data_IF_627898853031
#
_entry.id   IF_627898853031
#
_cell.length_a   1.000
_cell.length_b   1.000
_cell.length_c   1.000
_cell.angle_alpha   90.00
_cell.angle_beta   90.00
_cell.angle_gamma   90.00
#
_symmetry.space_group_name_H-M   'P 1'
#
loop_
_entity.id
_entity.type
_entity.pdbx_description
1 polymer ?
#
# COMPACT_ATOMS: atom_id res chain seq x y z
N UNK A 1 -32.67 4.65 12.83
CA UNK A 1 -32.21 4.92 13.92
C UNK A 1 -32.58 6.08 13.85
N UNK A 2 -32.66 6.26 15.52
CA UNK A 2 -31.78 8.09 16.19
C UNK A 2 -30.99 7.76 16.88
N UNK A 3 -30.48 9.15 17.34
CA UNK A 3 -29.55 9.17 18.47
C UNK A 3 -29.63 8.21 19.73
N UNK A 4 -30.56 8.37 20.35
CA UNK A 4 -30.76 7.66 21.53
C UNK A 4 -30.28 5.90 21.06
N UNK A 5 -31.34 5.53 20.16
CA UNK A 5 -30.82 3.63 20.23
C UNK A 5 -29.35 3.78 19.23
N UNK A 6 -29.36 4.10 18.88
CA UNK A 6 -27.55 4.37 18.41
C UNK A 6 -26.50 4.11 19.38
N UNK A 7 -27.05 5.25 20.64
CA UNK A 7 -25.90 5.03 21.88
C UNK A 7 -26.39 3.53 22.26
N UNK A 8 -27.36 3.09 22.57
CA UNK A 8 -27.49 1.63 22.56
C UNK A 8 -26.88 0.99 21.84
N UNK A 9 -27.19 0.45 20.64
CA UNK A 9 -26.60 -0.66 19.56
C UNK A 9 -25.01 -0.34 19.58
N UNK A 10 -24.25 1.07 19.91
CA UNK A 10 -22.92 1.01 19.83
C UNK A 10 -22.20 0.73 21.13
N UNK A 11 -22.52 1.21 22.39
CA UNK A 11 -22.49 0.58 23.31
C UNK A 11 -22.30 -0.99 23.52
N UNK A 12 -23.46 -1.82 23.23
CA UNK A 12 -23.76 -3.10 22.83
C UNK A 12 -22.65 -3.68 22.06
N UNK A 13 -22.56 -2.97 20.61
CA UNK A 13 -21.56 -3.35 19.80
C UNK A 13 -20.11 -3.54 20.20
N UNK A 14 -19.52 -2.07 21.02
CA UNK A 14 -18.18 -1.80 22.08
C UNK A 14 -18.26 -2.99 23.02
N UNK A 15 -18.83 -3.21 23.61
CA UNK A 15 -18.83 -4.48 24.69
C UNK A 15 -18.76 -5.94 23.92
N UNK A 16 -19.84 -6.75 22.57
CA UNK A 16 -19.02 -7.29 21.86
C UNK A 16 -17.42 -7.18 21.72
N UNK A 17 -17.59 -6.64 20.69
CA UNK A 17 -15.64 -6.42 20.51
C UNK A 17 -14.84 -6.75 20.91
N UNK A 18 -15.16 -6.03 21.98
CA UNK A 18 -13.75 -5.94 23.77
C UNK A 18 -14.19 -7.80 23.86
N UNK A 19 -15.59 -8.43 24.23
CA UNK A 19 -15.32 -9.43 24.62
C UNK A 19 -14.58 -10.85 23.29
N UNK A 20 -15.04 -10.69 22.24
CA UNK A 20 -14.75 -11.01 20.90
C UNK A 20 -12.83 -11.23 21.07
N UNK A 21 -12.80 -9.98 21.27
CA UNK A 21 -11.24 -10.09 21.26
C UNK A 21 -10.13 -10.57 22.59
N UNK A 22 -10.92 -10.62 23.51
CA UNK A 22 -10.40 -11.21 24.58
C UNK A 22 -10.65 -12.46 24.71
N UNK A 23 -11.79 -12.94 24.21
CA UNK A 23 -12.23 -14.75 24.36
C UNK A 23 -11.68 -14.86 22.79
N UNK A 24 -11.06 -14.57 21.59
CA UNK A 24 -10.99 -14.67 20.51
C UNK A 24 -9.71 -16.36 20.39
N UNK A 25 -9.48 -16.64 21.66
CA UNK A 25 -8.34 -17.90 22.02
C UNK A 25 -9.55 -19.40 21.67
N UNK A 26 -10.99 -19.27 22.27
CA UNK A 26 -11.73 -19.83 22.44
C UNK A 26 -12.23 -20.39 21.24
N UNK A 27 -12.67 -19.50 19.86
CA UNK A 27 -12.94 -19.72 18.62
C UNK A 27 -11.96 -20.66 17.69
N UNK A 28 -12.31 -21.41 17.09
CA UNK A 28 -11.99 -21.91 15.88
C UNK A 28 -11.24 -20.83 14.98
N UNK A 29 -10.21 -21.17 14.61
CA UNK A 29 -9.77 -20.55 13.91
C UNK A 29 -10.04 -20.48 12.53
N UNK A 30 -10.12 -21.56 11.57
CA UNK A 30 -11.14 -21.90 10.52
C UNK A 30 -12.17 -22.37 10.90
N UNK A 31 -13.20 -21.36 9.39
CA UNK A 31 -14.95 -22.03 9.58
C UNK A 31 -14.76 -23.18 9.25
N UNK A 32 -15.81 -23.96 9.66
CA UNK A 32 -16.21 -25.39 8.86
C UNK A 32 -17.39 -25.23 8.27
N UNK A 33 -17.59 -24.52 7.12
CA UNK A 33 -18.38 -24.28 5.98
C UNK A 33 -17.84 -24.59 4.35
N UNK A 34 -18.88 -24.75 3.73
CA UNK A 34 -18.80 -24.78 2.31
C UNK A 34 -19.04 -23.67 1.85
N UNK A 35 -18.64 -23.61 0.34
CA UNK A 35 -19.35 -22.19 -0.89
C UNK A 35 -20.02 -22.67 -0.87
N UNK A 36 -21.15 -20.80 -0.47
CA UNK A 36 -22.51 -20.95 -0.37
C UNK A 36 -23.35 -21.39 0.58
N UNK A 37 -22.69 -21.56 1.46
CA UNK A 37 -23.42 -21.64 2.83
C UNK A 37 -24.38 -20.60 3.85
N UNK A 38 -23.93 -19.70 3.40
CA UNK A 38 -24.75 -17.83 4.03
C UNK A 38 -25.62 -17.44 3.42
N UNK A 39 -26.08 -18.11 1.92
CA UNK A 39 -27.13 -17.97 0.98
C UNK A 39 -28.62 -18.74 1.70
N UNK A 40 -28.53 -19.81 2.21
CA UNK A 40 -29.68 -20.42 2.76
C UNK A 40 -29.97 -19.70 5.00
N UNK A 41 -29.20 -19.21 5.12
CA UNK A 41 -29.02 -18.19 6.25
C UNK A 41 -29.53 -16.65 6.21
N UNK A 42 -29.44 -16.44 4.76
CA UNK A 42 -29.94 -14.78 5.04
C UNK A 42 -31.14 -14.86 4.15
N UNK A 43 -32.10 -13.99 3.99
CA UNK A 43 -33.45 -13.71 3.38
C UNK A 43 -33.05 -13.50 1.96
N UNK A 44 -33.85 -13.94 0.74
CA UNK A 44 -33.61 -13.90 -0.73
C UNK A 44 -33.73 -12.49 -1.23
N UNK A 45 -34.48 -11.67 -0.72
CA UNK A 45 -34.84 -9.93 -0.74
C UNK A 45 -34.15 -9.17 0.08
N UNK A 46 -33.95 -8.29 0.23
CA UNK A 46 -33.91 -6.97 1.09
C UNK A 46 -35.64 -7.00 1.96
N UNK A 47 -35.07 -6.52 2.95
CA UNK A 47 -36.44 -6.02 4.08
C UNK A 47 -37.08 -5.17 3.16
N UNK A 48 -38.06 -5.00 3.20
CA UNK A 48 -39.01 -3.67 2.87
C UNK A 48 -39.17 -2.66 3.78
N UNK A 49 -38.94 -3.29 5.05
CA UNK A 49 -39.21 -2.40 6.27
C UNK A 49 -37.91 -2.43 7.07
N UNK A 50 -37.69 -1.38 7.91
CA UNK A 50 -36.26 -1.95 8.66
C UNK A 50 -36.75 -3.19 9.85
N UNK A 51 -35.55 -3.68 10.25
CA UNK A 51 -35.31 -4.69 11.13
C UNK A 51 -35.01 -4.02 12.45
N UNK A 52 -34.91 -4.57 13.43
CA UNK A 52 -34.33 -4.06 14.72
C UNK A 52 -33.02 -4.21 14.90
N UNK A 53 -32.48 -3.26 15.43
CA UNK A 53 -30.59 -3.58 15.26
C UNK A 53 -29.93 -4.51 16.38
N UNK A 54 -31.54 -5.09 17.16
CA UNK A 54 -30.86 -6.01 18.01
C UNK A 54 -31.10 -7.50 17.58
N UNK A 55 -32.15 -7.75 16.35
CA UNK A 55 -32.34 -8.74 15.49
C UNK A 55 -30.73 -8.67 14.40
N UNK A 56 -30.41 -7.59 14.17
CA UNK A 56 -28.59 -7.41 13.30
C UNK A 56 -27.91 -8.04 14.51
N UNK A 57 -27.85 -7.41 15.62
CA UNK A 57 -26.57 -7.86 16.58
C UNK A 57 -26.92 -9.63 16.17
N UNK A 58 -27.72 -10.01 16.85
CA UNK A 58 -28.12 -11.10 16.77
C UNK A 58 -27.40 -12.17 16.10
N UNK A 59 -27.34 -11.62 14.68
CA UNK A 59 -27.32 -12.15 13.37
C UNK A 59 -25.79 -12.39 13.34
N UNK A 60 -24.69 -11.75 13.88
CA UNK A 60 -23.95 -11.69 13.92
C UNK A 60 -23.17 -13.25 14.64
N UNK A 61 -23.26 -13.74 15.74
CA UNK A 61 -23.11 -15.15 15.87
C UNK A 61 -23.69 -15.91 15.28
N UNK A 62 -25.26 -16.02 15.05
CA UNK A 62 -26.05 -16.90 14.56
C UNK A 62 -25.46 -17.19 12.74
N UNK A 63 -25.14 -16.05 12.25
CA UNK A 63 -25.07 -15.79 10.66
C UNK A 63 -23.81 -15.32 10.26
N UNK A 64 -22.82 -14.82 10.82
CA UNK A 64 -21.74 -14.15 10.35
C UNK A 64 -20.52 -15.15 10.80
N UNK A 65 -20.51 -15.15 12.59
CA UNK A 65 -19.31 -15.47 13.06
C UNK A 65 -19.06 -17.07 12.73
N UNK A 66 -19.71 -18.01 12.31
CA UNK A 66 -19.67 -19.25 11.95
C UNK A 66 -19.00 -19.63 10.75
N UNK A 67 -18.88 -18.78 9.80
CA UNK A 67 -17.99 -18.16 8.67
C UNK A 67 -16.86 -17.48 8.98
N UNK A 68 -15.93 -17.09 9.97
CA UNK A 68 -15.06 -16.07 9.89
C UNK A 68 -14.18 -16.82 9.80
N UNK A 69 -13.12 -16.55 9.58
CA UNK A 69 -11.92 -16.61 9.62
C UNK A 69 -11.17 -15.86 10.92
N UNK A 70 -10.47 -16.11 11.86
CA UNK A 70 -10.51 -15.12 13.13
C UNK A 70 -9.46 -15.06 12.98
N UNK A 71 -8.74 -13.92 12.05
CA UNK A 71 -7.49 -13.57 11.45
C UNK A 71 -6.45 -12.90 13.15
N UNK A 72 -7.25 -12.50 14.23
CA UNK A 72 -6.51 -12.11 15.43
C UNK A 72 -6.53 -13.24 16.41
N UNK A 73 -6.74 -14.55 16.52
CA UNK A 73 -6.69 -15.04 16.71
C UNK A 73 -5.18 -15.72 17.29
N UNK A 74 -4.51 -15.77 18.47
CA UNK A 74 -3.20 -16.24 18.71
C UNK A 74 -2.65 -17.50 17.66
N UNK A 75 -3.50 -18.48 17.52
CA UNK A 75 -3.41 -20.03 16.82
C UNK A 75 -3.69 -19.15 15.03
N UNK A 76 -3.71 -18.25 14.92
CA UNK A 76 -3.80 -18.25 13.37
C UNK A 76 -2.37 -17.74 12.36
N UNK A 77 -1.56 -18.38 12.12
CA UNK A 77 -0.46 -18.53 11.57
C UNK A 77 -0.38 -18.74 10.26
N UNK A 78 -1.23 -18.30 9.23
CA UNK A 78 -1.20 -18.13 7.72
C UNK A 78 -0.94 -17.13 7.34
N UNK A 79 -0.24 -16.84 6.26
CA UNK A 79 0.18 -15.60 5.81
C UNK A 79 1.17 -14.81 6.76
N UNK A 80 0.75 -12.95 6.68
CA UNK A 80 1.11 -12.25 7.55
C UNK A 80 -0.04 -11.99 8.02
N UNK A 81 0.76 -11.22 9.57
CA UNK A 81 -0.25 -10.98 10.34
C UNK A 81 -1.42 -9.36 9.42
N UNK A 82 -2.65 -9.39 10.16
CA UNK A 82 -3.63 -8.23 9.65
C UNK A 82 -3.47 -7.77 11.50
N UNK A 83 -2.83 -6.60 11.51
CA UNK A 83 -2.77 -5.68 12.71
C UNK A 83 -4.31 -5.07 12.98
N UNK A 84 -4.44 -4.97 14.23
CA UNK A 84 -5.71 -4.66 14.68
C UNK A 84 -4.89 -4.11 16.20
N UNK A 85 -6.25 -2.53 17.01
CA UNK A 85 -6.14 -2.28 18.15
C UNK A 85 -7.37 -1.79 18.57
N UNK A 86 -7.45 -1.41 19.93
CA UNK A 86 -8.73 -0.38 20.31
C UNK A 86 -8.28 0.82 20.08
N UNK A 87 -7.33 1.46 19.82
CA UNK A 87 -6.96 3.22 19.34
C UNK A 87 -7.47 2.65 18.11
N UNK A 88 -6.77 1.91 17.20
CA UNK A 88 -7.56 2.08 16.05
C UNK A 88 -9.32 1.82 15.32
N UNK A 89 -9.71 1.29 16.48
CA UNK A 89 -10.98 0.71 16.35
C UNK A 89 -11.46 2.05 16.40
N UNK A 90 -11.44 2.98 17.81
CA UNK A 90 -12.38 4.07 18.17
C UNK A 90 -11.36 4.98 17.22
N UNK A 91 -10.49 5.05 16.84
CA UNK A 91 -10.18 6.08 15.85
C UNK A 91 -10.74 6.37 14.27
N UNK A 92 -11.07 4.55 13.69
CA UNK A 92 -11.96 4.55 12.70
C UNK A 92 -13.51 4.60 12.90
N UNK A 93 -14.31 4.66 13.99
CA UNK A 93 -15.72 4.95 14.42
C UNK A 93 -15.21 6.57 14.03
N UNK A 94 -14.48 7.37 14.59
CA UNK A 94 -14.64 8.72 14.29
C UNK A 94 -14.31 9.21 12.91
N UNK A 95 -13.38 8.67 12.32
CA UNK A 95 -13.25 8.75 10.64
C UNK A 95 -15.06 8.84 10.32
N UNK A 96 -15.20 7.14 10.60
CA UNK A 96 -16.61 7.02 10.11
C UNK A 96 -17.90 8.18 10.28
N UNK A 97 -17.97 8.73 11.40
CA UNK A 97 -18.41 9.81 11.53
C UNK A 97 -18.28 10.92 10.98
N UNK A 98 -17.52 11.54 10.92
CA UNK A 98 -17.33 12.58 9.95
C UNK A 98 -17.05 12.33 8.66
N UNK A 99 -16.94 11.10 7.98
CA UNK A 99 -17.04 10.62 6.39
C UNK A 99 -16.82 11.94 5.76
N UNK A 100 -15.63 12.69 5.88
CA UNK A 100 -14.99 13.07 5.17
C UNK A 100 -14.16 12.94 3.71
N UNK A 101 -14.23 13.50 2.93
CA UNK A 101 -13.48 12.75 1.64
C UNK A 101 -12.44 14.27 1.23
N UNK A 102 -11.37 13.48 1.38
CA UNK A 102 -10.37 14.19 1.17
C UNK A 102 -8.98 14.10 -0.19
N UNK A 103 -10.59 14.45 -1.20
CA UNK A 103 -9.95 14.14 -2.50
C UNK A 103 -8.12 15.29 -2.70
N UNK A 104 -9.10 16.64 -2.50
CA UNK A 104 -8.41 17.91 -2.67
C UNK A 104 -8.37 18.25 -1.22
N UNK A 105 -7.45 19.36 -0.50
CA UNK A 105 -6.91 19.99 0.81
C UNK A 105 -7.91 20.72 0.99
N UNK A 106 -9.14 21.31 -0.33
CA UNK A 106 -9.98 22.67 0.17
C UNK A 106 -11.51 21.14 0.44
N UNK A 107 -11.10 20.24 0.08
CA UNK A 107 -12.25 19.52 0.64
C UNK A 107 -12.45 19.05 2.19
N UNK A 108 -11.23 18.35 2.63
CA UNK A 108 -11.23 18.25 4.12
C UNK A 108 -9.74 18.67 4.12
N UNK A 109 -9.13 19.69 4.89
CA UNK A 109 -7.93 20.70 5.37
C UNK A 109 -7.42 19.94 6.38
N UNK A 110 -8.67 19.36 7.41
CA UNK A 110 -7.45 18.23 8.35
C UNK A 110 -7.69 16.77 8.00
N UNK A 111 -7.75 16.08 6.94
CA UNK A 111 -7.60 15.09 6.17
C UNK A 111 -6.63 14.83 5.43
N UNK A 112 -5.98 16.03 4.63
CA UNK A 112 -4.61 15.95 4.11
C UNK A 112 -3.86 16.38 5.35
N UNK A 113 -3.77 17.45 5.76
CA UNK A 113 -2.75 17.97 6.99
C UNK A 113 -2.53 17.42 7.98
N UNK A 114 -3.65 16.39 8.82
CA UNK A 114 -2.81 14.83 9.36
C UNK A 114 -1.79 14.48 9.17
N UNK A 115 -2.47 13.88 7.50
CA UNK A 115 -2.04 12.42 7.06
C UNK A 115 -0.68 12.99 6.74
N UNK A 116 -0.51 14.05 6.40
CA UNK A 116 1.07 14.42 5.88
C UNK A 116 1.82 15.00 7.49
N UNK A 117 1.86 15.19 8.55
CA UNK A 117 2.00 14.97 9.84
C UNK A 117 2.53 14.01 10.04
N UNK A 118 1.32 12.83 10.17
CA UNK A 118 1.62 11.54 10.38
C UNK A 118 2.41 10.54 9.82
N UNK A 119 2.64 11.29 8.72
CA UNK A 119 3.64 9.95 7.75
C UNK A 119 4.98 11.06 7.52
N UNK A 120 5.01 12.22 7.88
CA UNK A 120 6.50 12.64 8.26
C UNK A 120 7.30 12.04 10.12
N UNK A 121 5.94 11.75 10.61
CA UNK A 121 6.22 10.71 11.95
C UNK A 121 6.62 9.60 11.76
N UNK A 122 5.83 8.94 11.05
CA UNK A 122 6.26 7.54 10.65
C UNK A 122 7.24 7.55 10.04
N UNK A 123 7.96 8.21 8.93
CA UNK A 123 9.19 8.48 8.36
C UNK A 123 9.98 8.44 8.97
N UNK A 124 9.80 9.28 10.40
CA UNK A 124 11.06 9.79 11.06
C UNK A 124 11.71 8.45 12.50
N UNK A 125 9.75 7.51 12.70
CA UNK A 125 9.91 6.54 13.08
C UNK A 125 10.79 4.77 12.67
N UNK A 126 10.73 4.91 11.14
CA UNK A 126 11.52 4.16 10.13
C UNK A 126 12.75 4.43 10.38
N UNK A 127 13.26 5.56 10.47
CA UNK A 127 14.41 5.81 10.10
C UNK A 127 14.73 6.42 8.71
N UNK A 128 13.59 6.73 7.95
CA UNK A 128 13.54 7.19 6.22
C UNK A 128 14.71 8.35 6.37
N UNK A 129 15.34 8.27 5.54
CA UNK A 129 16.02 9.57 4.84
C UNK A 129 14.97 10.66 4.94
N UNK A 130 16.11 11.77 4.61
CA UNK A 130 15.22 13.12 4.88
C UNK A 130 14.23 13.44 4.25
N UNK A 131 15.07 13.40 2.46
CA UNK A 131 14.46 13.30 1.05
C UNK A 131 13.04 12.24 0.88
N UNK A 132 12.90 11.70 1.96
CA UNK A 132 11.49 11.25 1.65
C UNK A 132 10.20 11.67 2.44
N UNK A 133 10.73 13.02 3.62
CA UNK A 133 9.81 13.35 4.37
C UNK A 133 9.40 14.97 3.51
N UNK A 134 7.77 14.99 4.43
CA UNK A 134 7.44 16.55 3.87
C UNK A 134 8.17 17.48 4.47
N UNK A 135 8.86 17.50 5.73
CA UNK A 135 9.77 18.12 7.01
C UNK A 135 10.90 18.63 6.30
N UNK A 136 11.37 18.05 4.72
CA UNK A 136 12.92 18.51 4.12
C UNK A 136 12.42 19.79 3.05
N UNK A 137 11.31 20.61 3.23
CA UNK A 137 10.84 21.41 2.42
C UNK A 137 10.83 21.67 0.86
N UNK A 138 11.09 20.05 0.51
CA UNK A 138 10.98 19.67 -0.88
C UNK A 138 9.84 19.29 -1.20
N UNK A 139 9.57 18.79 -2.37
CA UNK A 139 7.89 18.25 -2.28
C UNK A 139 7.70 16.90 -2.38
N UNK A 140 8.51 16.06 -1.56
CA UNK A 140 8.69 14.96 -1.23
C UNK A 140 7.57 14.25 -0.28
N UNK A 141 7.43 13.61 -0.25
CA UNK A 141 6.26 13.28 1.24
C UNK A 141 5.59 11.72 0.67
N UNK A 142 5.04 11.41 1.94
CA UNK A 142 4.04 10.22 2.27
C UNK A 142 2.96 10.15 1.84
N UNK A 143 2.00 9.40 1.19
CA UNK A 143 0.61 9.31 0.84
C UNK A 143 0.30 7.69 1.69
N UNK A 144 -1.03 7.85 2.00
CA UNK A 144 -1.69 6.61 2.72
C UNK A 144 -2.54 6.29 1.60
N UNK A 145 -2.21 5.15 1.07
CA UNK A 145 -2.88 3.99 0.40
C UNK A 145 -3.72 2.60 0.99
N UNK A 146 -4.46 1.88 -0.05
CA UNK A 146 -5.18 1.06 0.84
C UNK A 146 -4.16 -0.01 1.02
N UNK A 147 -3.51 -0.62 -0.14
CA UNK A 147 -2.73 -2.04 -0.36
C UNK A 147 -1.29 -1.72 -0.73
N UNK A 148 -0.52 -2.54 -0.22
CA UNK A 148 1.01 -1.90 -1.01
C UNK A 148 0.98 -2.31 -2.66
N UNK A 149 0.03 -2.94 -2.66
CA UNK A 149 -0.06 -3.40 -4.15
C UNK A 149 -0.57 -2.43 -5.13
N UNK A 150 -1.04 -1.58 -4.48
CA UNK A 150 -1.57 0.02 -5.50
C UNK A 150 -0.55 0.67 -4.97
N UNK A 151 0.33 0.95 -4.07
CA UNK A 151 1.64 1.03 -4.13
C UNK A 151 2.74 0.75 -4.91
N UNK A 152 3.08 0.01 -5.33
CA UNK A 152 3.45 -0.58 -6.21
C UNK A 152 3.28 -0.43 -7.15
N UNK A 153 1.96 -0.09 -7.73
CA UNK A 153 1.41 -0.29 -8.82
C UNK A 153 1.85 1.49 -9.41
N UNK A 154 0.87 2.43 -8.01
CA UNK A 154 1.55 3.98 -8.04
C UNK A 154 2.56 3.97 -8.44
N UNK A 155 3.65 3.42 -7.98
CA UNK A 155 5.66 3.20 -7.94
C UNK A 155 6.08 3.56 -9.88
N UNK A 156 5.25 2.05 -10.08
CA UNK A 156 5.09 1.86 -11.23
C UNK A 156 4.99 2.96 -12.35
N UNK A 157 4.01 3.11 -12.10
CA UNK A 157 3.37 4.43 -13.38
C UNK A 157 4.17 5.68 -13.03
N UNK A 158 4.62 6.13 -12.02
CA UNK A 158 5.35 7.32 -12.06
C UNK A 158 6.58 6.74 -12.70
N UNK A 159 7.75 5.34 -12.35
CA UNK A 159 8.71 5.50 -13.15
C UNK A 159 8.53 5.46 -14.58
N UNK A 160 7.37 4.56 -15.15
CA UNK A 160 6.88 4.70 -16.62
C UNK A 160 6.43 5.94 -16.92
N UNK A 161 6.31 7.44 -16.24
CA UNK A 161 5.94 8.50 -16.68
C UNK A 161 7.50 9.22 -16.89
N UNK A 162 7.98 9.19 -15.97
CA UNK A 162 9.96 9.53 -16.41
C UNK A 162 10.25 8.73 -17.53
N UNK A 163 10.34 7.41 -17.20
CA UNK A 163 10.89 6.71 -18.45
C UNK A 163 10.51 7.30 -20.00
N UNK A 164 9.13 7.70 -19.51
CA UNK A 164 8.79 7.73 -21.87
C UNK A 164 9.14 9.68 -21.67
N UNK A 165 8.97 10.39 -21.26
CA UNK A 165 10.03 11.58 -21.26
C UNK A 165 11.05 11.69 -21.61
N UNK A 166 11.95 11.20 -20.83
CA UNK A 166 13.16 10.88 -21.03
C UNK A 166 13.32 10.15 -22.17
N UNK A 167 13.04 9.22 -22.80
CA UNK A 167 13.16 8.27 -24.39
C UNK A 167 12.11 9.21 -25.50
N UNK A 168 11.05 10.09 -25.26
CA UNK A 168 10.90 11.24 -25.93
C UNK A 168 12.12 12.17 -26.31
N UNK A 169 12.38 12.62 -24.95
CA UNK A 169 13.86 13.66 -25.38
C UNK A 169 15.31 13.18 -26.16
N UNK A 170 15.59 12.05 -25.73
CA UNK A 170 16.20 11.03 -26.49
C UNK A 170 16.53 10.69 -27.79
N UNK A 171 14.98 10.14 -27.99
CA UNK A 171 14.29 9.72 -29.39
C UNK A 171 13.38 11.18 -29.58
N UNK A 172 13.40 12.20 -30.52
CA UNK A 172 12.00 12.75 -30.29
C UNK A 172 11.27 11.74 -31.67
N UNK A 173 11.46 11.46 -32.32
CA UNK A 173 10.81 10.33 -33.65
C UNK A 173 9.96 9.45 -32.75
N UNK A 174 10.22 8.78 -31.97
CA UNK A 174 9.41 7.40 -31.24
C UNK A 174 8.17 8.55 -30.92
N UNK A 175 6.95 7.62 -31.06
CA UNK A 175 5.92 7.62 -30.34
C UNK A 175 5.77 6.72 -28.91
N UNK A 176 4.53 7.73 -28.25
CA UNK A 176 4.43 6.34 -26.74
C UNK A 176 4.41 5.28 -27.06
N UNK A 177 3.63 5.05 -27.66
CA UNK A 177 3.21 3.53 -27.68
C UNK A 177 4.84 2.76 -28.21
N UNK A 178 5.55 2.87 -29.28
CA UNK A 178 6.90 2.41 -29.42
C UNK A 178 8.01 2.63 -28.22
N UNK A 179 7.95 3.60 -27.12
CA UNK A 179 8.41 3.91 -26.15
C UNK A 179 8.36 2.78 -25.58
N UNK A 180 6.93 3.01 -25.03
CA UNK A 180 6.17 1.68 -24.16
C UNK A 180 6.26 0.37 -24.21
N UNK A 181 6.12 -0.37 -25.21
CA UNK A 181 6.55 -1.23 -25.99
C UNK A 181 8.30 -1.70 -25.72
N UNK A 182 9.30 -0.96 -25.83
CA UNK A 182 10.35 -1.00 -25.34
C UNK A 182 11.01 -1.26 -23.83
N UNK A 183 10.13 -0.85 -23.01
CA UNK A 183 9.81 -0.52 -21.37
C UNK A 183 10.28 -1.94 -20.27
N UNK A 184 11.12 -2.30 -19.89
CA UNK A 184 11.46 -3.10 -19.03
C UNK A 184 12.05 -2.99 -17.81
N UNK A 185 11.06 -3.79 -16.95
CA UNK A 185 11.08 -3.73 -15.39
C UNK A 185 11.60 -5.26 -14.82
N UNK A 186 12.41 -4.87 -13.47
CA UNK A 186 12.75 -6.06 -12.79
C UNK A 186 11.78 -6.19 -11.61
N UNK A 187 12.14 -7.64 -11.19
CA UNK A 187 11.81 -8.04 -10.23
C UNK A 187 12.29 -9.56 -9.58
N UNK A 188 12.24 -9.71 -8.21
CA UNK A 188 12.48 -10.79 -7.47
C UNK A 188 11.68 -11.79 -8.19
N UNK A 189 12.49 -13.12 -8.25
CA UNK A 189 10.99 -14.51 -8.13
C UNK A 189 10.74 -15.01 -6.85
N UNK A 190 11.06 -14.17 -6.14
CA UNK A 190 10.98 -14.05 -4.69
C UNK A 190 9.85 -13.08 -4.41
N UNK A 191 9.27 -12.07 -4.68
CA UNK A 191 8.74 -10.81 -5.00
C UNK A 191 7.38 -11.71 -4.41
N UNK A 192 6.59 -10.56 -4.57
CA UNK A 192 4.55 -11.10 -4.08
C UNK A 192 4.10 -10.64 -5.55
N UNK A 193 3.39 -11.34 -5.75
CA UNK A 193 2.06 -11.41 -6.62
C UNK A 193 1.88 -10.22 -7.19
N UNK A 194 1.77 -9.71 -6.47
CA UNK A 194 1.31 -7.89 -6.89
C UNK A 194 2.57 -6.78 -7.47
N UNK A 195 3.40 -7.11 -7.87
CA UNK A 195 4.60 -6.87 -8.52
C UNK A 195 3.94 -7.28 -9.85
N UNK A 196 3.78 -8.73 -10.22
CA UNK A 196 3.36 -9.02 -11.68
C UNK A 196 2.01 -8.42 -11.89
N UNK A 197 1.32 -8.21 -10.78
CA UNK A 197 -0.08 -8.02 -11.27
C UNK A 197 -0.08 -5.87 -11.53
N UNK A 198 0.98 -5.61 -11.28
CA UNK A 198 1.28 -4.28 -11.58
C UNK A 198 1.79 -3.98 -13.11
N UNK A 199 2.48 -4.80 -13.38
CA UNK A 199 3.21 -5.16 -14.50
C UNK A 199 2.08 -4.88 -15.53
N UNK A 200 1.05 -6.33 -15.36
CA UNK A 200 0.35 -6.18 -16.05
C UNK A 200 -0.90 -4.98 -16.09
N UNK A 201 -1.14 -4.78 -15.21
CA UNK A 201 -2.30 -3.12 -15.11
C UNK A 201 -1.28 -2.42 -15.98
N UNK A 202 0.10 -1.64 -15.53
CA UNK A 202 0.52 -1.21 -16.22
C UNK A 202 1.33 -1.06 -17.65
N UNK A 203 0.34 -2.22 -18.07
CA UNK A 203 0.80 -2.38 -19.66
C UNK A 203 2.62 -2.55 -20.07
N UNK A 204 3.36 -3.10 -19.04
CA UNK A 204 4.78 -3.14 -19.40
C UNK A 204 5.49 -4.34 -19.25
N UNK A 205 6.71 -4.70 -19.51
CA UNK A 205 7.11 -5.79 -19.33
C UNK A 205 8.04 -6.03 -18.16
N UNK A 206 7.92 -7.03 -17.52
CA UNK A 206 8.63 -7.47 -16.32
C UNK A 206 9.15 -8.83 -16.30
N UNK A 207 10.73 -8.40 -15.93
CA UNK A 207 11.36 -9.73 -15.19
C UNK A 207 11.46 -10.15 -14.18
N UNK A 208 11.55 -11.28 -14.12
CA UNK A 208 11.57 -12.36 -12.82
C UNK A 208 13.04 -12.75 -12.83
N UNK A 209 13.79 -12.03 -12.15
CA UNK A 209 15.14 -12.66 -11.66
C UNK A 209 15.39 -13.69 -10.82
N UNK A 210 16.27 -14.72 -11.11
CA UNK A 210 16.51 -15.33 -10.25
C UNK A 210 17.24 -14.57 -8.81
N UNK A 211 16.85 -15.03 -7.92
CA UNK A 211 17.26 -14.62 -6.46
C UNK A 211 19.04 -15.69 -6.27
N UNK A 212 19.84 -15.39 -5.27
CA UNK A 212 20.88 -16.42 -4.81
C UNK A 212 20.03 -17.81 -3.96
N UNK A 213 21.31 -18.01 -3.73
CA UNK A 213 21.13 -19.29 -2.68
C UNK A 213 20.61 -18.85 -1.14
N UNK A 214 20.42 -17.40 -0.45
CA UNK A 214 19.42 -16.73 0.16
C UNK A 214 18.46 -16.34 0.04
N UNK A 215 17.71 -16.86 -1.17
CA UNK A 215 16.84 -16.10 -1.77
C UNK A 215 16.51 -14.70 -1.77
N UNK A 216 17.78 -13.97 -1.72
CA UNK A 216 18.08 -12.50 -2.10
C UNK A 216 18.25 -12.19 -3.21
N UNK A 217 18.03 -11.22 -3.71
CA UNK A 217 18.79 -10.85 -5.13
C UNK A 217 19.41 -9.77 -4.98
N UNK A 218 20.82 -10.01 -5.59
CA UNK A 218 21.54 -9.48 -5.84
C UNK A 218 22.21 -8.10 -7.24
N UNK A 219 23.31 -7.25 -6.91
CA UNK A 219 22.93 -5.94 -7.80
C UNK A 219 23.58 -6.80 -8.91
N UNK A 220 24.79 -7.75 -9.34
CA UNK A 220 25.14 -8.17 -10.13
C UNK A 220 24.77 -8.56 -11.34
N UNK A 221 23.05 -9.14 -10.43
CA UNK A 221 22.01 -9.82 -11.54
C UNK A 221 21.49 -9.29 -12.28
N UNK A 222 20.40 -7.83 -11.38
CA UNK A 222 19.93 -6.90 -12.05
C UNK A 222 20.95 -6.27 -12.84
N UNK A 223 22.42 -5.88 -12.90
CA UNK A 223 23.18 -5.29 -13.52
C UNK A 223 23.75 -6.47 -14.85
N UNK A 224 23.78 -7.08 -14.90
CA UNK A 224 23.85 -8.46 -16.17
C UNK A 224 22.33 -8.23 -17.13
N UNK A 225 21.30 -8.22 -16.57
CA UNK A 225 19.81 -8.05 -17.06
C UNK A 225 19.66 -6.68 -17.74
N UNK A 226 19.93 -5.68 -16.89
CA UNK A 226 19.91 -4.19 -17.42
C UNK A 226 20.91 -3.93 -18.78
N UNK A 227 21.93 -4.38 -18.50
CA UNK A 227 22.65 -4.55 -19.74
C UNK A 227 22.07 -5.85 -21.13
N UNK A 228 21.85 -6.89 -20.84
CA UNK A 228 21.24 -7.45 -22.20
C UNK A 228 20.15 -6.80 -22.29
N UNK A 229 19.13 -6.53 -21.96
CA UNK A 229 18.07 -5.79 -22.26
C UNK A 229 18.16 -4.40 -22.88
N UNK A 230 19.00 -3.65 -22.65
CA UNK A 230 19.99 -2.93 -23.44
C UNK A 230 20.44 -3.15 -24.46
N UNK A 231 21.32 -4.02 -24.81
CA UNK A 231 21.93 -4.65 -26.02
C UNK A 231 20.70 -5.01 -27.05
N UNK A 232 19.44 -5.53 -26.40
CA UNK A 232 18.30 -5.72 -27.44
C UNK A 232 17.88 -4.84 -27.35
N UNK A 233 18.14 -3.41 -26.88
CA UNK A 233 16.98 -2.08 -27.77
C UNK A 233 16.05 -1.52 -26.82
N UNK A 234 16.47 -2.31 -25.23
CA UNK A 234 15.04 -2.64 -24.80
C UNK A 234 15.74 -1.38 -23.68
N UNK A 235 14.22 -0.36 -22.91
CA UNK A 235 14.55 0.63 -21.54
C UNK A 235 14.30 -0.08 -20.99
N UNK A 236 15.27 -0.28 -20.16
CA UNK A 236 15.50 -0.42 -18.25
C UNK A 236 15.22 0.67 -17.52
N UNK A 237 13.53 0.37 -16.64
CA UNK A 237 13.30 1.42 -16.04
C UNK A 237 12.46 1.45 -14.61
N UNK A 238 12.32 0.55 -14.21
CA UNK A 238 11.88 0.11 -13.33
C UNK A 238 12.66 -1.24 -12.44
N UNK A 239 12.17 -1.02 -11.23
CA UNK A 239 13.19 -2.59 -10.32
C UNK A 239 12.38 -2.60 -8.91
N UNK A 240 12.02 -3.43 -8.43
CA UNK A 240 11.22 -3.52 -7.29
C UNK A 240 12.55 -4.85 -6.46
N UNK A 241 12.87 -4.24 -5.24
CA UNK A 241 13.53 -4.46 -3.90
C UNK A 241 12.03 -4.88 -2.86
N UNK A 242 12.42 -6.57 -2.67
CA UNK A 242 11.74 -6.73 -1.49
C UNK A 242 12.54 -6.64 -0.08
N UNK A 243 11.98 -6.26 0.49
CA UNK A 243 12.74 -6.07 2.21
C UNK A 243 11.61 -6.95 3.22
N UNK A 244 11.53 -8.52 3.07
CA UNK A 244 10.70 -9.57 3.80
C UNK A 244 9.63 -10.07 2.90
N UNK A 245 10.62 -10.98 1.76
CA UNK A 245 9.20 -11.83 0.75
C UNK A 245 8.54 -12.75 1.40
N UNK A 246 7.49 -12.54 0.82
CA UNK A 246 6.46 -13.87 1.24
C UNK A 246 6.60 -14.59 1.81
N UNK A 247 7.27 -15.78 0.99
CA UNK A 247 7.52 -16.89 1.50
C UNK A 247 8.53 -17.34 2.36
N UNK A 248 9.48 -16.64 2.91
CA UNK A 248 10.60 -17.13 3.37
C UNK A 248 10.86 -15.70 4.36
N UNK A 249 10.42 -14.63 4.28
CA UNK A 249 11.16 -13.29 4.71
C UNK A 249 12.68 -12.64 4.28
N UNK A 250 12.81 -13.02 3.01
CA UNK A 250 14.13 -13.04 2.35
C UNK A 250 14.37 -10.88 2.50
N UNK A 251 15.27 -10.97 2.23
CA UNK A 251 15.96 -9.38 1.95
C UNK A 251 16.89 -8.99 0.82
N UNK A 252 15.96 -8.62 -0.24
CA UNK A 252 17.02 -8.13 -1.09
C UNK A 252 17.81 -7.13 -1.06
N UNK A 253 19.15 -7.18 -1.70
CA UNK A 253 20.47 -6.50 -1.25
C UNK A 253 20.21 -5.05 -1.80
N UNK A 254 19.80 -4.28 -1.13
CA UNK A 254 18.86 -2.62 -1.62
C UNK A 254 20.70 -2.03 -1.91
N UNK A 255 21.78 -2.14 -1.04
CA UNK A 255 22.85 -1.85 -0.95
C UNK A 255 23.73 -1.78 -2.51
N UNK A 256 23.01 -3.28 -3.21
CA UNK A 256 23.75 -3.50 -4.23
C UNK A 256 22.92 -2.89 -5.45
N UNK A 257 21.58 -3.15 -5.51
CA UNK A 257 20.46 -2.88 -6.16
C UNK A 257 20.53 -1.50 -6.69
N UNK A 258 20.35 -0.65 -5.33
CA UNK A 258 20.15 0.78 -5.22
C UNK A 258 21.60 1.58 -6.31
N UNK A 259 22.55 1.63 -6.55
CA UNK A 259 23.49 2.10 -7.03
C UNK A 259 23.48 1.44 -9.00
N UNK A 260 23.31 0.33 -8.58
CA UNK A 260 22.70 -0.35 -9.70
C UNK A 260 21.97 0.68 -10.97
N UNK A 261 20.64 0.60 -10.17
CA UNK A 261 19.53 1.28 -10.34
C UNK A 261 19.42 2.90 -11.07
N UNK A 262 20.58 3.65 -10.15
CA UNK A 262 21.04 5.10 -9.52
C UNK A 262 21.95 5.19 -11.62
N UNK A 263 22.59 4.00 -11.49
CA UNK A 263 23.76 3.70 -12.91
C UNK A 263 22.99 4.04 -13.94
N UNK A 264 22.27 3.56 -13.92
CA UNK A 264 21.42 2.87 -15.46
C UNK A 264 20.07 4.05 -15.34
N UNK A 265 19.37 4.96 -14.44
CA UNK A 265 18.30 5.72 -14.31
C UNK A 265 16.89 4.51 -14.04
N UNK A 266 17.28 3.30 -13.69
CA UNK A 266 16.65 2.63 -13.42
C UNK A 266 15.39 3.10 -12.19
N UNK A 267 14.64 3.70 -11.75
CA UNK A 267 13.72 3.98 -10.83
C UNK A 267 13.53 2.04 -9.47
N UNK A 268 13.90 2.61 -8.34
CA UNK A 268 13.87 1.74 -7.25
C UNK A 268 13.12 2.03 -6.61
N UNK A 269 12.06 1.13 -6.86
CA UNK A 269 10.75 0.48 -5.64
C UNK A 269 11.06 0.04 -4.69
N UNK A 270 11.35 -0.06 -3.03
CA UNK A 270 11.02 -0.77 -1.75
C UNK A 270 9.54 -1.05 -1.88
N UNK A 271 9.48 -2.34 -1.48
CA UNK A 271 8.64 -3.38 -1.36
C UNK A 271 8.68 -3.88 0.37
N UNK A 272 8.27 -3.17 1.28
CA UNK A 272 8.58 -3.57 2.87
C UNK A 272 7.57 -3.77 3.54
N UNK A 273 5.92 -4.08 2.67
CA UNK A 273 4.63 -4.56 3.33
C UNK A 273 4.74 -4.96 4.85
N UNK A 274 5.30 -6.25 4.77
CA UNK A 274 5.59 -7.14 5.83
C UNK A 274 6.69 -6.20 7.23
N UNK A 275 7.90 -6.49 6.70
CA UNK A 275 9.12 -6.11 7.57
C UNK A 275 9.50 -4.68 7.85
N UNK A 276 8.94 -3.81 7.04
CA UNK A 276 8.66 -2.19 7.61
C UNK A 276 8.76 -1.80 9.01
N UNK A 277 7.36 -2.57 9.61
CA UNK A 277 7.00 -2.44 10.80
C UNK A 277 9.07 -2.38 11.43
N UNK A 278 9.03 -3.34 11.73
CA UNK A 278 10.24 -3.78 12.32
C UNK A 278 11.42 -2.46 12.19
N UNK A 279 11.35 -1.52 11.39
CA UNK A 279 12.24 -0.76 10.91
C UNK A 279 12.37 0.45 12.17
N UNK A 280 11.12 0.40 13.03
CA UNK A 280 11.00 1.20 14.10
C UNK A 280 12.26 1.19 14.90
N UNK A 281 12.40 -0.48 14.76
CA UNK A 281 13.24 -0.62 16.10
C UNK A 281 14.66 -0.47 15.32
N UNK A 282 15.41 0.27 16.02
CA UNK A 282 16.93 0.44 15.26
C UNK A 282 18.09 -0.31 14.83
N UNK A 283 17.70 -1.31 15.65
CA UNK A 283 18.32 -2.75 15.81
C UNK A 283 18.03 -3.45 14.20
N UNK A 284 17.42 -3.37 13.82
CA UNK A 284 16.87 -3.35 12.34
C UNK A 284 17.08 -3.24 10.96
N UNK A 285 17.50 -1.61 11.36
CA UNK A 285 17.17 -0.50 10.51
C UNK A 285 18.93 -1.37 9.43
N UNK A 286 19.61 -2.39 9.65
CA UNK A 286 20.80 -2.10 9.05
C UNK A 286 19.94 -3.15 7.64
N UNK A 287 19.02 -4.05 7.66
CA UNK A 287 17.97 -4.64 6.89
C UNK A 287 17.82 -3.58 5.50
N UNK A 288 17.83 -2.26 6.06
CA UNK A 288 16.98 -1.18 5.14
C UNK A 288 18.60 -0.53 4.15
N UNK A 289 19.98 -1.03 4.46
CA UNK A 289 20.98 -0.62 4.19
C UNK A 289 20.61 -0.36 2.70
N UNK A 290 21.09 1.10 2.32
CA UNK A 290 20.69 1.23 0.84
C UNK A 290 19.49 2.30 0.46
N UNK A 291 19.18 2.11 1.77
CA UNK A 291 17.32 3.21 1.47
C UNK A 291 17.96 4.32 0.66
N UNK A 292 18.79 4.90 0.79
CA UNK A 292 19.02 6.62 0.56
C UNK A 292 19.08 6.41 -1.15
N UNK A 293 19.52 5.24 -2.05
CA UNK A 293 19.18 4.96 -3.19
C UNK A 293 17.82 4.69 -3.73
N UNK A 294 16.67 4.75 -3.35
CA UNK A 294 15.56 4.27 -3.23
C UNK A 294 14.53 5.34 -3.70
N UNK A 295 13.64 5.45 -4.91
CA UNK A 295 12.94 6.64 -5.46
C UNK A 295 11.33 6.09 -4.83
N UNK A 296 11.53 5.17 -4.29
CA UNK A 296 9.96 5.46 -3.26
C UNK A 296 10.14 3.92 -2.21
N UNK A 297 9.43 3.87 -1.42
CA UNK A 297 9.47 2.98 0.08
C UNK A 297 7.78 2.74 0.28
N UNK A 298 7.34 1.76 0.46
CA UNK A 298 6.14 1.37 1.36
C UNK A 298 6.48 0.42 2.06
N UNK A 299 5.37 0.31 3.11
CA UNK A 299 4.68 -0.81 3.92
C UNK A 299 3.35 -0.60 4.14
N UNK A 300 3.25 -1.62 5.34
CA UNK A 300 1.40 -1.76 5.64
C UNK A 300 1.69 -2.02 7.12
N UNK A 301 1.31 -0.21 7.50
CA UNK A 301 0.70 -0.33 9.08
C UNK A 301 -0.50 -1.61 9.52
N UNK A 302 -1.24 -1.90 8.38
CA UNK A 302 -2.17 -2.56 8.65
C UNK A 302 -1.69 -4.36 8.77
N UNK A 303 -0.35 -4.38 8.67
CA UNK A 303 0.37 -5.80 8.72
C UNK A 303 1.09 -5.99 10.37
N UNK A 304 1.51 -5.19 10.42
CA UNK A 304 2.64 -5.61 11.80
C UNK A 304 2.90 -4.32 12.46
N UNK A 305 1.50 -3.31 12.40
CA UNK A 305 1.88 -1.90 13.20
C UNK A 305 0.19 -1.55 14.03
N UNK A 306 -0.26 -2.76 14.41
CA UNK A 306 -1.45 -2.42 15.06
C UNK A 306 -2.93 -1.23 14.53
N UNK A 307 -2.41 -1.14 13.36
CA UNK A 307 -3.86 -0.24 12.35
C UNK A 307 -4.59 -1.38 11.43
N UNK A 308 -5.82 -1.16 11.86
CA UNK A 308 -6.81 -1.77 11.13
C UNK A 308 -6.20 -1.94 9.27
N UNK A 309 -7.19 -2.47 8.83
CA UNK A 309 -6.96 -2.66 7.14
C UNK A 309 -8.16 -2.08 7.06
N UNK A 310 -8.02 -1.06 6.09
CA UNK A 310 -7.00 -0.49 5.02
C UNK A 310 -5.97 0.70 5.97
N UNK A 311 -4.41 0.51 5.49
CA UNK A 311 -3.72 1.52 5.59
C UNK A 311 -2.15 0.90 5.23
N UNK A 312 -1.92 1.30 3.97
CA UNK A 312 -0.44 1.05 3.29
C UNK A 312 0.07 2.54 3.42
N UNK A 313 1.45 2.97 3.85
CA UNK A 313 1.90 4.05 3.87
C UNK A 313 3.05 3.94 2.72
N UNK A 314 3.03 4.86 1.67
CA UNK A 314 3.82 5.12 1.00
C UNK A 314 4.84 6.56 0.74
N UNK A 315 6.00 6.29 0.59
CA UNK A 315 6.85 7.80 0.56
C UNK A 315 7.38 7.58 -1.12
N UNK A 316 7.50 8.69 -1.64
CA UNK A 316 8.03 9.32 -3.05
C UNK A 316 9.24 10.37 -2.59
N UNK A 317 10.42 10.13 -3.36
CA UNK A 317 11.39 11.20 -2.91
C UNK A 317 11.43 12.61 -4.57
N UNK A 318 10.30 11.96 -5.58
CA UNK A 318 9.95 12.92 -6.47
C UNK A 318 8.52 12.84 -6.96
N UNK A 319 7.25 13.06 -6.13
CA UNK A 319 6.03 12.98 -6.21
C UNK A 319 5.56 13.54 -7.69
N UNK A 320 6.32 14.49 -7.81
CA UNK A 320 6.14 15.14 -9.39
C UNK A 320 5.68 14.01 -10.43
N UNK A 321 6.38 13.24 -10.50
CA UNK A 321 6.16 12.00 -11.75
C UNK A 321 5.05 11.23 -11.33
N UNK A 322 4.31 11.31 -10.13
CA UNK A 322 3.15 10.50 -9.87
C UNK A 322 1.89 11.48 -10.42
N UNK A 323 2.44 13.14 -9.48
CA UNK A 323 1.08 13.66 -9.66
C UNK A 323 0.89 14.28 -10.82
N UNK A 324 2.21 14.61 -12.07
CA UNK A 324 1.73 14.87 -13.22
C UNK A 324 1.12 13.95 -14.31
N UNK A 325 1.69 12.91 -14.09
CA UNK A 325 0.90 11.15 -14.71
C UNK A 325 -0.42 10.79 -14.39
N UNK A 326 -0.77 11.31 -13.06
CA UNK A 326 -1.93 11.32 -12.67
C UNK A 326 -3.21 12.20 -12.50
N UNK A 327 -2.32 13.77 -13.02
CA UNK A 327 -3.41 14.51 -13.41
C UNK A 327 -4.12 15.27 -14.31
N UNK A 328 -5.25 15.66 -13.91
CA UNK A 328 -6.15 15.26 -13.83
C UNK A 328 -7.07 16.71 -13.38
N UNK A 329 -7.36 17.68 -14.28
CA UNK A 329 -7.58 18.99 -13.98
C UNK A 329 -9.11 19.60 -13.87
N UNK A 330 -10.32 19.21 -13.72
CA UNK A 330 -11.78 20.01 -14.04
C UNK A 330 -11.62 20.99 -13.74
N UNK A 331 -12.80 21.51 -14.12
CA UNK A 331 -13.48 22.73 -13.40
C UNK A 331 -13.72 22.66 -12.17
N UNK A 332 -14.04 21.81 -11.86
CA UNK A 332 -15.02 21.13 -10.80
C UNK A 332 -14.55 21.33 -9.66
N UNK A 333 -12.76 20.67 -9.72
CA UNK A 333 -11.87 19.93 -8.82
C UNK A 333 -11.00 21.21 -8.44
N UNK A 334 -11.00 22.52 -9.08
CA UNK A 334 -10.13 23.72 -9.10
C UNK A 334 -10.12 24.25 -7.86
N UNK A 335 -9.08 24.70 -6.83
CA UNK A 335 -9.46 25.81 -5.86
C UNK A 335 -7.98 26.79 -5.57
N UNK A 336 -7.82 27.70 -4.82
CA UNK A 336 -7.30 28.82 -4.68
C UNK A 336 -6.11 28.50 -4.01
N UNK A 337 -5.86 26.85 -3.62
CA UNK A 337 -5.04 26.53 -2.58
C UNK A 337 -3.86 25.43 -3.71
N UNK A 338 -4.33 25.48 -4.34
CA UNK A 338 -3.64 24.49 -5.80
C UNK A 338 -2.43 24.67 -5.32
N UNK A 339 -1.39 23.63 -5.46
CA UNK A 339 0.12 23.39 -4.86
C UNK A 339 0.60 24.17 -3.86
N UNK A 340 -0.07 24.67 -2.86
CA UNK A 340 0.51 25.07 -1.60
C UNK A 340 0.46 23.69 -0.77
N UNK A 341 -0.41 22.73 -1.02
CA UNK A 341 -0.51 21.49 0.09
C UNK A 341 -0.88 20.56 -0.62
N UNK A 342 -0.50 19.12 -1.08
CA UNK A 342 -0.74 17.71 -1.10
C UNK A 342 -1.95 17.91 -1.46
N UNK A 343 -2.70 17.86 -2.78
CA UNK A 343 -3.83 17.56 -3.13
C UNK A 343 -3.89 15.73 -3.72
N UNK A 344 -4.16 14.60 -2.57
CA UNK A 344 -3.60 13.52 -2.84
C UNK A 344 -4.49 12.63 -3.52
N UNK A 345 -5.08 13.23 -4.20
CA UNK A 345 -6.24 12.42 -5.55
C UNK A 345 -5.07 12.64 -6.59
N UNK A 346 -3.83 13.55 -6.41
CA UNK A 346 -3.01 12.89 -7.74
C UNK A 346 -1.90 12.42 -7.61
N UNK A 347 -1.85 11.64 -6.34
CA UNK A 347 -1.09 10.63 -5.86
C UNK A 347 -1.34 9.05 -5.60
N UNK A 348 -2.22 8.66 -5.97
CA UNK A 348 -3.12 7.67 -5.83
C UNK A 348 -3.89 7.42 -7.33
N UNK A 349 -4.47 6.39 -7.29
CA UNK A 349 -5.45 5.80 -8.49
C UNK A 349 -6.85 6.66 -8.60
N UNK A 350 -8.24 6.34 -7.44
CA UNK A 350 -8.93 6.58 -6.97
C UNK A 350 -8.64 7.83 -6.72
N UNK A 351 -10.19 9.45 -7.04
CA UNK A 351 -9.77 10.40 -6.76
C UNK A 351 -10.09 10.93 -5.51
N UNK A 352 -11.10 9.96 -4.81
CA UNK A 352 -11.37 10.22 -3.56
C UNK A 352 -11.64 9.00 -2.69
#
# INVERSE_FOLDING_TARGET
>A
MQAPEFKDFAKEMVDYIANYLENIRDRRVLPEVQPGYLRPLIPAEAPEKPESWQDVMADIERVIMPGVTHWHSPKFHAYFPTANSYPAIVADMLSGAIACIGFTWIASPACTELEVEMLNWLGKMLGLPEEFLASSGGQAGGVIQGTASEATLVALLGAKAKAIKRAQEEHPEWDENTIVSKLVGYTSNQSHSSVERAGLLGGVKLRSLKADSNLQLRGETLEAAIKQDLADGLLPFYAVCTLGTTNTCAFDRLDELGPVGNKYNVWIHVDAAYAGSAFVCPEYRPLMKGIETADSFNFNPHKWMLVNFDCSAMWLKEPYWIVNAFNVDPLYLKHDMQGSAPDYRHWQIPLG
#
